data_IF_517343310748
#
_entry.id   IF_517343310748
#
_cell.length_a   1.000
_cell.length_b   1.000
_cell.length_c   1.000
_cell.angle_alpha   90.00
_cell.angle_beta   90.00
_cell.angle_gamma   90.00
#
_symmetry.space_group_name_H-M   'P 1'
#
loop_
_entity.id
_entity.type
_entity.pdbx_description
1 polymer ?
#
# COMPACT_ATOMS: atom_id res chain seq x y z
N UNK A 1 8.56 -13.26 19.46
CA UNK A 1 6.85 -12.89 19.60
C UNK A 1 6.47 -12.19 20.46
N UNK A 2 7.07 -10.33 19.66
CA UNK A 2 7.24 -9.35 20.22
C UNK A 2 6.10 -8.12 20.28
N UNK A 3 4.98 -8.27 21.06
CA UNK A 3 3.78 -6.97 21.43
C UNK A 3 4.75 -5.97 21.53
N UNK A 4 4.49 -4.86 20.50
CA UNK A 4 4.68 -3.27 21.07
C UNK A 4 3.26 -2.72 20.44
N UNK A 5 3.06 -2.26 21.83
CA UNK A 5 2.02 -1.19 22.07
C UNK A 5 2.69 0.56 21.67
N UNK A 6 2.00 0.96 21.06
CA UNK A 6 2.06 2.13 20.87
C UNK A 6 1.26 3.40 21.31
N UNK A 7 1.92 4.23 22.54
CA UNK A 7 1.19 5.41 22.79
C UNK A 7 0.78 6.76 22.15
N UNK A 8 -0.17 6.75 21.49
CA UNK A 8 -0.20 8.17 20.34
C UNK A 8 0.54 9.26 21.53
N UNK A 9 1.40 10.24 21.25
CA UNK A 9 1.44 11.60 22.07
C UNK A 9 0.23 12.62 21.02
N UNK A 10 -0.33 13.25 22.23
CA UNK A 10 -1.00 14.52 21.47
C UNK A 10 -0.37 15.13 22.08
N UNK A 11 -0.57 16.21 20.79
CA UNK A 11 0.56 17.82 20.75
C UNK A 11 1.97 17.53 20.65
N UNK A 12 2.63 17.83 19.59
CA UNK A 12 3.33 18.93 18.19
C UNK A 12 2.80 20.12 17.97
N UNK A 13 3.54 21.24 18.61
CA UNK A 13 3.55 22.75 17.51
C UNK A 13 3.66 22.35 15.86
N UNK A 14 2.85 23.06 15.09
CA UNK A 14 3.04 22.93 13.68
C UNK A 14 3.83 24.20 13.35
N UNK A 15 5.03 24.08 13.35
CA UNK A 15 5.67 25.17 12.60
C UNK A 15 6.57 23.91 11.65
N UNK A 16 5.55 24.02 11.03
CA UNK A 16 6.20 23.02 9.68
C UNK A 16 6.44 24.36 8.59
N UNK A 17 7.38 24.99 8.48
CA UNK A 17 7.94 25.37 7.30
C UNK A 17 8.42 24.38 6.13
N UNK A 18 7.12 24.34 5.35
CA UNK A 18 6.93 23.17 4.18
C UNK A 18 8.26 23.62 3.45
N UNK A 19 9.58 22.97 3.76
CA UNK A 19 10.52 22.60 2.62
C UNK A 19 9.76 22.44 1.33
N UNK A 20 10.28 23.89 0.53
CA UNK A 20 9.57 23.03 -1.09
C UNK A 20 10.35 21.81 -1.78
N UNK A 21 10.21 20.91 -1.28
CA UNK A 21 10.06 19.52 -1.21
C UNK A 21 10.44 19.55 -3.00
N UNK A 22 11.66 19.33 -3.53
CA UNK A 22 11.47 18.83 -4.90
C UNK A 22 10.80 17.83 -5.52
N UNK A 23 9.92 18.02 -7.10
CA UNK A 23 8.92 16.80 -7.29
C UNK A 23 9.87 15.69 -7.49
N UNK A 24 9.49 14.31 -6.77
CA UNK A 24 10.29 13.25 -6.94
C UNK A 24 10.38 13.23 -8.49
N UNK A 25 11.20 11.94 -8.92
CA UNK A 25 11.16 11.54 -10.62
C UNK A 25 10.47 11.46 -10.74
N UNK A 26 9.73 11.31 -11.93
CA UNK A 26 8.46 10.69 -12.70
C UNK A 26 9.24 9.38 -13.64
N UNK A 27 7.84 8.43 -14.31
CA UNK A 27 8.09 7.97 -14.96
C UNK A 27 8.74 8.67 -16.45
N UNK A 28 9.48 8.33 -16.76
CA UNK A 28 9.84 9.04 -18.41
C UNK A 28 8.63 8.77 -19.38
N UNK A 29 7.74 9.58 -20.35
CA UNK A 29 6.86 8.84 -21.31
C UNK A 29 5.50 8.56 -20.82
N UNK A 30 5.34 8.92 -19.60
CA UNK A 30 3.68 8.84 -19.35
C UNK A 30 3.26 9.67 -20.12
N UNK A 31 2.26 9.52 -20.78
CA UNK A 31 1.02 10.90 -21.04
C UNK A 31 0.26 11.93 -20.43
N UNK A 32 -0.37 12.50 -20.97
CA UNK A 32 -0.94 13.64 -19.69
C UNK A 32 -2.09 13.03 -18.90
N UNK A 33 -3.00 12.06 -19.40
CA UNK A 33 -3.81 11.11 -19.24
C UNK A 33 -3.16 10.62 -17.83
N UNK A 34 -2.26 9.86 -18.63
CA UNK A 34 -1.88 8.99 -17.31
C UNK A 34 -1.40 9.73 -16.40
N UNK A 35 -0.39 10.49 -16.23
CA UNK A 35 -0.03 11.51 -15.32
C UNK A 35 -1.10 12.17 -14.24
N UNK A 36 -2.54 12.93 -14.86
CA UNK A 36 -3.40 13.14 -14.07
C UNK A 36 -4.32 12.01 -13.68
N UNK A 37 -4.66 10.79 -13.88
CA UNK A 37 -5.31 9.52 -13.39
C UNK A 37 -4.25 9.37 -12.09
N UNK A 38 -3.26 9.43 -11.71
CA UNK A 38 -2.25 9.63 -10.94
C UNK A 38 -1.80 7.90 -10.63
N UNK A 39 -2.83 6.98 -10.97
CA UNK A 39 -2.52 5.83 -10.39
C UNK A 39 -2.86 4.71 -11.72
N UNK A 40 -3.07 3.55 -11.99
CA UNK A 40 -3.61 2.71 -12.67
C UNK A 40 -3.40 0.94 -12.43
N UNK A 41 -4.58 0.35 -12.52
CA UNK A 41 -4.79 -0.59 -11.46
C UNK A 41 -3.93 -1.74 -12.56
N UNK A 42 -4.09 -2.93 -12.44
CA UNK A 42 -3.72 -3.83 -13.12
C UNK A 42 -4.09 -5.53 -12.28
N UNK A 43 -4.90 -6.10 -12.38
CA UNK A 43 -5.42 -7.55 -11.80
C UNK A 43 -5.09 -8.49 -12.86
N UNK A 44 -4.16 -9.62 -12.18
CA UNK A 44 -3.69 -10.76 -12.73
C UNK A 44 -3.87 -11.87 -12.05
N UNK A 45 -5.21 -12.16 -11.85
CA UNK A 45 -6.08 -13.46 -11.43
C UNK A 45 -5.05 -14.79 -11.49
N UNK A 46 -5.12 -15.67 -10.70
CA UNK A 46 -5.33 -15.22 -9.13
C UNK A 46 -4.87 -14.72 -8.26
N UNK A 47 -3.49 -14.47 -8.29
CA UNK A 47 -2.44 -14.44 -7.77
C UNK A 47 -1.80 -12.82 -7.11
N UNK A 48 -2.19 -11.96 -8.36
CA UNK A 48 -1.05 -10.49 -8.30
C UNK A 48 -2.02 -9.28 -8.86
N UNK A 49 -2.25 -8.68 -7.88
CA UNK A 49 -2.52 -7.13 -8.59
C UNK A 49 -1.58 -6.02 -8.02
N UNK A 50 -1.28 -5.15 -9.77
CA UNK A 50 -0.57 -4.24 -9.46
C UNK A 50 -0.91 -2.72 -9.72
N UNK A 51 -0.48 -2.03 -9.15
CA UNK A 51 -0.55 -0.17 -9.06
C UNK A 51 0.24 0.09 -9.61
N UNK A 52 0.32 0.91 -10.83
CA UNK A 52 1.26 1.81 -11.44
C UNK A 52 1.31 3.00 -10.87
N UNK A 53 2.16 3.67 -10.11
CA UNK A 53 1.81 4.83 -10.06
C UNK A 53 2.61 6.21 -10.75
N UNK A 54 2.81 7.00 -10.93
CA UNK A 54 3.14 8.19 -12.25
C UNK A 54 4.79 7.98 -11.77
N UNK A 55 5.46 7.25 -10.72
CA UNK A 55 6.72 7.32 -9.67
C UNK A 55 7.16 6.26 -8.62
N UNK A 56 6.24 5.30 -8.56
CA UNK A 56 6.76 4.15 -8.57
C UNK A 56 5.67 2.87 -8.92
N UNK A 57 6.22 1.49 -8.71
CA UNK A 57 4.96 0.61 -9.02
C UNK A 57 5.23 -0.57 -7.59
N UNK A 58 3.77 -0.68 -7.14
CA UNK A 58 3.57 -1.75 -6.39
C UNK A 58 3.17 -2.89 -6.88
N UNK A 59 3.60 -4.17 -6.55
CA UNK A 59 3.03 -5.50 -6.93
C UNK A 59 2.61 -6.04 -5.40
N UNK A 60 1.28 -6.35 -5.65
CA UNK A 60 1.16 -7.06 -4.23
C UNK A 60 0.61 -8.70 -4.50
N UNK A 61 1.28 -9.78 -4.27
CA UNK A 61 1.30 -11.41 -4.62
C UNK A 61 0.47 -11.86 -3.71
N UNK A 62 -0.74 -12.39 -3.38
CA UNK A 62 -1.47 -13.65 -2.70
C UNK A 62 -1.10 -14.97 -2.82
N UNK A 63 -0.95 -15.74 -1.91
CA UNK A 63 -0.33 -17.06 -2.10
C UNK A 63 -1.30 -17.45 -0.74
N UNK A 64 -1.99 -18.46 -1.12
CA UNK A 64 -2.83 -19.53 -0.26
C UNK A 64 -2.27 -20.18 0.76
N UNK A 65 -2.22 -20.14 1.57
CA UNK A 65 -1.37 -21.29 2.57
C UNK A 65 -2.93 -21.88 3.07
N UNK A 66 -3.56 -22.09 3.03
CA UNK A 66 -5.13 -22.86 3.61
C UNK A 66 -6.18 -22.37 3.34
N UNK A 67 -7.17 -22.57 3.25
CA UNK A 67 -8.97 -22.42 3.21
C UNK A 67 -9.19 -21.69 3.79
N UNK A 68 -8.24 -21.03 4.94
CA UNK A 68 -8.58 -19.57 5.83
C UNK A 68 -7.03 -18.68 5.88
N UNK A 69 -6.13 -18.93 5.32
CA UNK A 69 -5.07 -18.17 5.23
C UNK A 69 -4.39 -17.91 4.22
N UNK A 70 -3.56 -16.74 3.64
CA UNK A 70 -3.25 -16.16 2.39
C UNK A 70 -1.88 -15.52 2.94
N UNK A 71 -1.12 -15.78 3.02
CA UNK A 71 0.18 -14.85 2.45
C UNK A 71 0.26 -13.53 1.09
N UNK A 72 0.29 -12.50 1.98
CA UNK A 72 0.37 -11.39 1.15
C UNK A 72 2.04 -11.00 1.01
N UNK A 73 2.61 -10.67 -0.23
CA UNK A 73 3.93 -10.04 -0.33
C UNK A 73 3.73 -8.83 -1.13
N UNK A 74 3.78 -7.50 -0.74
CA UNK A 74 3.85 -6.00 -1.35
C UNK A 74 5.16 -6.21 -1.70
N UNK A 75 5.80 -5.45 -2.85
CA UNK A 75 6.97 -4.71 -3.18
C UNK A 75 6.60 -2.99 -3.86
N UNK A 76 7.79 -2.31 -3.18
CA UNK A 76 7.45 -1.17 -3.92
C UNK A 76 8.78 -1.16 -5.03
N UNK A 77 8.55 -0.67 -6.08
CA UNK A 77 9.59 -0.57 -7.22
C UNK A 77 9.67 0.58 -7.80
N UNK A 78 11.19 0.88 -7.30
CA UNK A 78 11.49 2.41 -7.74
C UNK A 78 12.14 2.52 -8.45
N UNK A 79 12.31 3.66 -9.80
CA UNK A 79 13.86 3.42 -10.37
C UNK A 79 14.86 4.35 -9.54
N UNK A 80 16.03 3.92 -10.15
CA UNK A 80 17.60 3.77 -9.35
C UNK A 80 17.71 5.16 -9.39
N UNK A 81 16.90 6.07 -9.88
CA UNK A 81 17.33 7.40 -9.69
C UNK A 81 16.58 7.64 -8.45
N UNK A 82 15.45 7.48 -8.32
CA UNK A 82 14.43 7.49 -6.74
C UNK A 82 14.82 6.94 -6.03
N UNK A 83 15.59 5.62 -5.85
CA UNK A 83 17.14 5.11 -4.68
C UNK A 83 17.97 5.70 -4.42
N UNK A 84 18.67 7.22 -5.80
CA UNK A 84 19.39 7.63 -5.11
C UNK A 84 19.27 8.67 -4.65
N UNK A 85 17.99 9.20 -4.77
CA UNK A 85 17.47 10.52 -4.19
C UNK A 85 17.39 10.73 -3.02
N UNK A 86 17.85 10.84 -1.89
CA UNK A 86 17.54 11.53 -0.65
C UNK A 86 16.29 12.04 -0.01
N UNK A 87 16.24 12.93 -0.80
CA UNK A 87 15.12 13.58 -0.94
C UNK A 87 13.84 12.94 -1.57
N UNK A 88 14.05 12.19 -2.11
CA UNK A 88 13.04 11.29 -2.29
C UNK A 88 11.59 10.41 -1.51
N UNK A 89 12.12 10.52 -0.10
CA UNK A 89 11.45 10.22 0.97
C UNK A 89 10.57 8.71 0.79
N UNK A 90 11.23 7.85 0.18
CA UNK A 90 10.89 6.66 0.14
C UNK A 90 10.23 6.02 1.41
N UNK A 91 10.35 5.85 2.51
CA UNK A 91 10.09 5.45 3.92
C UNK A 91 8.73 6.08 3.99
N UNK A 92 8.40 7.11 3.83
CA UNK A 92 6.99 7.40 4.15
C UNK A 92 6.40 7.00 2.80
N UNK A 93 6.56 6.50 1.71
CA UNK A 93 5.80 5.75 0.72
C UNK A 93 5.17 4.94 0.82
N UNK A 94 5.90 3.78 1.23
CA UNK A 94 6.21 2.31 2.16
C UNK A 94 5.62 2.10 3.37
N UNK A 95 5.93 3.43 4.40
CA UNK A 95 5.10 3.03 5.55
C UNK A 95 3.71 3.26 5.05
N UNK A 96 3.07 4.68 4.33
CA UNK A 96 1.59 4.62 4.50
C UNK A 96 1.01 3.22 3.11
N UNK A 97 1.85 3.23 2.13
CA UNK A 97 1.02 1.89 1.37
C UNK A 97 1.09 0.50 2.55
N UNK A 98 1.93 0.26 3.34
CA UNK A 98 2.25 -0.81 4.59
C UNK A 98 0.66 -0.85 5.33
N UNK A 99 0.51 0.53 5.83
CA UNK A 99 -0.82 1.06 7.01
C UNK A 99 -1.74 0.65 5.87
N UNK A 100 -2.12 1.19 4.99
CA UNK A 100 -3.32 0.27 3.99
C UNK A 100 -3.91 -0.82 4.02
N UNK A 101 -2.62 -1.83 3.55
CA UNK A 101 -2.41 -3.11 3.32
C UNK A 101 -2.94 -3.71 4.68
N UNK A 102 -2.49 -3.23 5.82
CA UNK A 102 -2.29 -3.57 7.21
C UNK A 102 -4.05 -3.42 7.15
N UNK A 103 -4.59 -2.30 7.51
CA UNK A 103 -5.98 -1.90 7.18
C UNK A 103 -7.21 -2.97 6.69
N UNK A 104 -6.59 -3.06 5.48
CA UNK A 104 -7.31 -4.11 4.28
C UNK A 104 -7.11 -5.52 5.12
N UNK A 105 -6.05 -5.92 5.37
CA UNK A 105 -5.69 -7.18 6.18
C UNK A 105 -7.04 -7.79 7.32
N UNK A 106 -7.27 -7.01 7.93
CA UNK A 106 -7.89 -6.96 9.50
C UNK A 106 -9.07 -6.75 9.54
N UNK A 107 -9.65 -6.36 7.72
CA UNK A 107 -11.02 -6.31 7.87
C UNK A 107 -11.79 -7.58 7.21
N UNK A 108 -10.56 -8.26 6.02
CA UNK A 108 -10.46 -9.48 5.59
C UNK A 108 -10.68 -10.45 6.65
N UNK A 109 -9.94 -10.27 7.90
CA UNK A 109 -9.73 -11.22 9.26
C UNK A 109 -11.59 -11.52 9.58
N UNK A 110 -11.57 -10.00 9.86
CA UNK A 110 -12.95 -9.64 10.49
C UNK A 110 -13.95 -10.06 9.84
N UNK A 111 -14.38 -10.28 8.66
CA UNK A 111 -15.02 -10.82 7.07
C UNK A 111 -14.80 -12.07 7.67
N UNK A 112 -13.78 -12.95 7.66
CA UNK A 112 -14.05 -14.18 7.28
C UNK A 112 -14.25 -15.07 8.82
N UNK A 113 -14.66 -14.20 9.96
CA UNK A 113 -15.05 -14.84 11.23
C UNK A 113 -16.60 -14.77 11.11
N UNK A 114 -17.26 -13.59 10.12
CA UNK A 114 -18.40 -13.77 10.28
C UNK A 114 -18.81 -14.98 8.88
N UNK A 115 -18.27 -14.89 8.08
CA UNK A 115 -18.67 -16.02 7.36
C UNK A 115 -18.72 -18.00 8.25
N UNK A 116 -18.17 -17.77 9.41
CA UNK A 116 -18.36 -18.74 10.39
C UNK A 116 -19.49 -19.03 11.11
N UNK A 117 -20.35 -17.85 10.96
CA UNK A 117 -21.61 -17.53 11.96
C UNK A 117 -22.37 -18.41 11.11
N UNK A 118 -23.56 -19.15 12.00
CA UNK A 118 -24.29 -20.19 11.22
C UNK A 118 -25.60 -19.43 11.17
N UNK A 119 -25.52 -17.88 11.34
CA UNK A 119 -26.86 -17.17 10.94
C UNK A 119 -26.24 -16.11 9.52
N UNK A 120 -25.20 -16.31 9.19
CA UNK A 120 -24.43 -15.99 7.70
C UNK A 120 -25.15 -16.64 6.62
N UNK A 121 -25.62 -15.57 5.86
CA UNK A 121 -26.55 -15.84 4.78
C UNK A 121 -25.78 -15.18 3.29
N UNK A 122 -25.63 -15.95 2.60
CA UNK A 122 -24.54 -15.47 1.18
C UNK A 122 -25.40 -14.43 0.22
N UNK A 123 -25.17 -13.10 0.18
CA UNK A 123 -25.97 -12.62 -0.76
C UNK A 123 -26.19 -12.94 -1.80
N UNK A 124 -27.26 -13.04 -2.66
CA UNK A 124 -27.49 -13.88 -3.96
C UNK A 124 -27.61 -12.44 -4.74
#
# INVERSE_FOLDING_TARGET
MMRRSFRWPAGRSRDMVARRARPRPVFPDLTSAERSAGQTYATSLPSMFIVGHVDYVRTVRLVPLGSEQTELTAEWLFSSEALADPTANIDKIVAFGRQVLEEDADICEINQKGLRSMRHKAAC
#
